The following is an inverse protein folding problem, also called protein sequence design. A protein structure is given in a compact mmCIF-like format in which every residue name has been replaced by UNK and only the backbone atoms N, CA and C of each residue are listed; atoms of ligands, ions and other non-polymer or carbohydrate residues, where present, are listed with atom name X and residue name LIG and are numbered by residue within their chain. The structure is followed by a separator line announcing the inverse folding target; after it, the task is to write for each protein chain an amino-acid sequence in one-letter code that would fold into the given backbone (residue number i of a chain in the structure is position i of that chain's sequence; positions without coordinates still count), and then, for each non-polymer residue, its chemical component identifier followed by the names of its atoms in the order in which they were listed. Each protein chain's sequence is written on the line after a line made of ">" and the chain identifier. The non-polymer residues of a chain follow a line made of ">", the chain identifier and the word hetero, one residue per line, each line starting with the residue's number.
data_IF_515564672711
#
_entry.id   IF_515564672711
#
_cell.length_a   1.000
_cell.length_b   1.000
_cell.length_c   1.000
_cell.angle_alpha   90.00
_cell.angle_beta   90.00
_cell.angle_gamma   90.00
#
_symmetry.space_group_name_H-M   'P 1'
#
loop_
_entity.id
_entity.type
_entity.pdbx_description
1 polymer ?
#
# COMPACT_ATOMS: atom_id res chain seq x y z
N UNK A 1 39.29 18.57 -2.16
CA UNK A 1 37.77 18.96 -1.25
C UNK A 1 36.95 20.03 -1.75
N UNK A 2 36.06 19.58 -2.36
CA UNK A 2 34.89 20.50 -2.93
C UNK A 2 34.05 20.80 -2.03
N UNK A 3 34.01 21.89 -1.17
CA UNK A 3 32.81 22.50 -0.58
C UNK A 3 31.17 22.50 -0.91
N UNK A 4 30.56 21.49 -0.31
CA UNK A 4 29.10 21.83 -1.00
C UNK A 4 28.50 23.05 -0.43
N UNK A 5 28.56 23.88 -1.56
CA UNK A 5 27.53 25.16 -1.42
C UNK A 5 26.43 24.89 -0.59
N UNK A 6 26.26 25.97 0.53
CA UNK A 6 24.64 25.90 1.28
C UNK A 6 25.15 27.80 1.85
N UNK A 7 24.12 28.74 0.42
CA UNK A 7 24.01 29.69 1.33
C UNK A 7 22.71 30.64 -0.07
N UNK A 8 21.82 30.71 0.39
CA UNK A 8 20.93 31.89 0.18
C UNK A 8 20.91 32.97 0.87
N UNK A 9 21.28 34.41 0.03
CA UNK A 9 22.15 35.53 0.63
C UNK A 9 20.71 36.34 1.41
N UNK A 10 19.90 36.26 1.28
CA UNK A 10 18.91 37.10 1.41
C UNK A 10 17.93 36.88 3.23
N UNK A 11 18.71 36.12 3.60
CA UNK A 11 18.10 34.99 4.87
C UNK A 11 19.21 34.23 5.87
N UNK A 12 20.67 33.68 5.52
CA UNK A 12 21.61 33.85 5.84
C UNK A 12 21.35 31.81 6.12
N UNK A 13 20.38 31.02 5.45
CA UNK A 13 19.86 30.02 5.71
C UNK A 13 20.46 28.63 4.85
N UNK A 14 21.09 27.81 4.99
CA UNK A 14 21.66 26.73 3.97
C UNK A 14 20.36 26.22 3.87
N UNK A 15 20.13 25.35 2.77
CA UNK A 15 19.01 24.56 2.32
C UNK A 15 19.27 23.03 2.80
N UNK A 16 18.98 22.55 3.81
CA UNK A 16 19.61 21.42 4.33
C UNK A 16 18.73 19.88 3.46
N UNK A 17 19.65 19.34 3.37
CA UNK A 17 19.18 18.51 2.23
C UNK A 17 19.55 16.78 3.22
N UNK A 18 18.07 15.94 3.09
CA UNK A 18 18.81 14.77 3.47
C UNK A 18 19.69 13.63 2.93
N UNK A 19 20.89 13.27 3.85
CA UNK A 19 21.94 12.36 2.69
C UNK A 19 21.38 10.62 3.04
N UNK A 20 22.17 10.15 2.31
CA UNK A 20 22.48 8.56 2.64
C UNK A 20 22.34 8.08 4.18
N UNK A 21 23.87 9.20 5.27
CA UNK A 21 24.13 8.69 6.19
C UNK A 21 23.46 9.79 7.14
N UNK A 22 22.49 10.76 6.90
CA UNK A 22 22.16 12.08 7.73
C UNK A 22 20.60 12.29 7.52
N UNK A 23 19.70 11.88 8.28
CA UNK A 23 18.43 12.25 8.33
C UNK A 23 18.45 13.47 9.20
N UNK A 24 17.44 14.28 8.74
CA UNK A 24 17.09 15.71 9.40
C UNK A 24 16.01 16.27 9.16
N UNK A 25 14.90 16.28 10.01
CA UNK A 25 13.68 16.58 9.88
C UNK A 25 13.41 17.86 9.00
N UNK A 26 14.48 18.69 9.32
CA UNK A 26 13.88 20.13 8.42
C UNK A 26 14.29 20.20 7.16
N UNK A 27 14.96 19.20 6.89
CA UNK A 27 14.95 18.92 5.14
C UNK A 27 14.07 19.48 4.07
N UNK A 28 12.36 18.14 5.11
CA UNK A 28 11.25 18.05 4.40
C UNK A 28 10.25 19.23 4.50
N UNK A 29 11.36 20.65 5.64
CA UNK A 29 10.37 21.19 5.04
C UNK A 29 11.06 22.53 4.22
N UNK A 30 11.48 22.16 2.97
CA UNK A 30 12.32 22.76 1.93
C UNK A 30 11.57 22.97 0.77
N UNK A 31 10.96 24.07 0.68
CA UNK A 31 10.07 24.60 -0.26
C UNK A 31 10.75 24.42 -1.71
N UNK A 32 11.81 24.45 -1.74
CA UNK A 32 12.75 24.03 -3.17
C UNK A 32 12.21 22.69 -3.84
N UNK A 33 12.01 22.72 -4.91
CA UNK A 33 11.54 21.30 -5.64
C UNK A 33 12.46 20.75 -5.24
N UNK A 34 13.67 20.29 -6.14
CA UNK A 34 14.81 20.26 -6.34
C UNK A 34 15.56 19.69 -5.07
N UNK A 35 15.99 20.08 -4.00
CA UNK A 35 16.36 19.84 -2.49
C UNK A 35 15.39 18.51 -1.71
N UNK A 36 13.98 19.24 -1.58
CA UNK A 36 12.93 18.45 -1.45
C UNK A 36 13.30 17.09 -2.06
N UNK A 37 12.71 17.00 -3.28
CA UNK A 37 13.08 15.44 -3.98
C UNK A 37 14.23 14.94 -3.61
N UNK A 38 15.56 15.48 -3.84
CA UNK A 38 16.87 14.60 -3.34
C UNK A 38 16.54 14.23 -2.30
N UNK A 39 16.04 15.18 -0.71
CA UNK A 39 15.82 14.43 0.55
C UNK A 39 14.83 13.43 0.57
N UNK A 40 13.49 13.47 -0.31
CA UNK A 40 12.93 12.06 -0.17
C UNK A 40 13.20 10.94 -0.36
N UNK A 41 14.21 10.93 -1.98
CA UNK A 41 14.73 10.15 -2.54
C UNK A 41 16.02 9.06 -1.75
N UNK A 42 16.53 9.64 -0.83
CA UNK A 42 17.39 9.18 -0.35
C UNK A 42 17.06 8.73 1.46
N UNK A 43 15.52 9.38 1.55
CA UNK A 43 14.55 9.07 3.04
C UNK A 43 13.75 8.07 2.63
N UNK A 44 13.72 7.64 1.37
CA UNK A 44 13.01 6.13 1.08
C UNK A 44 13.97 5.44 1.23
N UNK A 45 15.43 5.30 0.41
CA UNK A 45 15.91 3.98 1.12
C UNK A 45 16.27 4.18 2.81
N UNK A 46 16.81 5.52 3.67
CA UNK A 46 16.87 5.03 4.86
C UNK A 46 15.86 4.75 5.65
N UNK A 47 14.53 4.88 5.16
CA UNK A 47 13.21 4.24 5.92
C UNK A 47 13.14 2.75 5.49
N UNK A 48 13.86 2.32 4.67
CA UNK A 48 13.60 1.18 4.14
C UNK A 48 14.42 0.17 4.99
N UNK A 49 15.76 0.83 5.26
CA UNK A 49 16.66 -0.10 5.79
C UNK A 49 17.44 0.01 7.06
N UNK A 50 17.21 1.50 7.69
CA UNK A 50 16.83 1.75 9.32
C UNK A 50 15.97 1.85 10.27
N UNK A 51 16.02 0.93 11.23
CA UNK A 51 15.16 1.34 12.25
C UNK A 51 15.02 2.88 12.74
N UNK A 52 16.35 3.07 13.11
CA UNK A 52 16.79 4.23 14.13
C UNK A 52 16.00 5.38 13.27
N UNK A 53 15.92 5.70 11.64
CA UNK A 53 15.13 6.64 10.96
C UNK A 53 13.99 6.60 11.56
N UNK A 54 12.86 5.53 10.88
CA UNK A 54 11.68 5.06 11.26
C UNK A 54 11.31 5.65 12.71
N UNK A 55 12.09 5.09 13.77
CA UNK A 55 11.24 6.16 15.14
C UNK A 55 11.69 7.50 15.19
N UNK A 56 12.73 7.99 14.64
CA UNK A 56 12.92 9.41 14.74
C UNK A 56 12.21 10.23 13.74
N UNK A 57 11.57 9.78 12.34
CA UNK A 57 10.57 10.19 11.97
C UNK A 57 9.08 9.86 12.87
N UNK A 58 8.69 8.86 13.73
CA UNK A 58 7.21 8.87 14.34
C UNK A 58 8.05 10.01 15.62
N UNK A 59 8.67 10.28 16.14
CA UNK A 59 8.67 11.48 17.19
C UNK A 59 8.50 12.53 16.92
N UNK A 60 9.31 13.11 15.80
CA UNK A 60 9.84 14.36 15.21
C UNK A 60 8.71 15.32 14.51
N UNK A 61 7.82 14.70 14.41
CA UNK A 61 6.81 15.48 13.57
C UNK A 61 6.87 15.33 11.93
N UNK A 62 7.94 14.23 11.49
CA UNK A 62 8.41 13.36 9.85
C UNK A 62 6.89 12.98 9.46
N UNK A 63 6.26 12.14 10.43
CA UNK A 63 4.87 11.78 9.62
C UNK A 63 4.23 12.43 9.12
N UNK A 64 3.92 13.83 10.07
CA UNK A 64 3.06 14.06 9.69
C UNK A 64 3.32 15.64 8.59
N UNK A 65 4.98 15.95 8.11
CA UNK A 65 4.80 16.29 7.15
C UNK A 65 5.13 15.46 6.08
N UNK A 66 5.36 14.05 5.92
CA UNK A 66 5.24 13.25 4.75
C UNK A 66 3.57 13.14 4.53
N UNK A 67 3.00 12.97 5.13
CA UNK A 67 1.53 12.88 5.03
C UNK A 67 1.02 15.07 4.46
N UNK A 68 1.39 15.58 5.06
CA UNK A 68 1.49 17.10 4.23
C UNK A 68 1.79 17.28 2.94
N UNK A 69 3.13 16.77 2.63
CA UNK A 69 3.74 16.72 1.22
C UNK A 69 2.19 15.58 0.39
N UNK A 70 1.97 14.72 0.73
CA UNK A 70 1.11 14.09 -0.11
C UNK A 70 -0.47 14.44 -0.28
N UNK A 71 -0.59 15.21 0.58
CA UNK A 71 -1.99 15.96 0.63
C UNK A 71 -1.85 17.32 -0.51
N UNK A 72 -0.86 17.98 -0.24
CA UNK A 72 -0.42 19.13 -0.97
C UNK A 72 0.28 18.55 -2.18
N UNK A 73 0.67 17.64 -2.38
CA UNK A 73 1.18 17.34 -4.00
C UNK A 73 0.15 16.30 -4.88
N UNK A 74 -1.03 16.76 -4.63
CA UNK A 74 -2.13 16.46 -5.23
C UNK A 74 -1.79 15.36 -6.86
N UNK A 75 -2.05 14.36 -7.16
CA UNK A 75 -1.80 13.46 -8.19
C UNK A 75 -2.53 13.54 -9.28
N UNK A 76 -3.94 14.64 -8.97
CA UNK A 76 -5.01 14.70 -10.11
C UNK A 76 -4.05 16.20 -10.58
N UNK A 77 -3.39 16.79 -9.98
CA UNK A 77 -3.29 18.12 -10.79
C UNK A 77 -1.75 18.13 -11.40
N UNK A 78 -0.97 16.65 -11.91
CA UNK A 78 0.25 17.14 -12.00
C UNK A 78 0.33 17.79 -13.28
N UNK A 79 1.33 18.93 -13.55
CA UNK A 79 1.33 19.84 -14.62
C UNK A 79 3.55 19.08 -15.16
N UNK A 80 4.04 18.59 -14.18
CA UNK A 80 4.87 17.78 -14.53
C UNK A 80 5.60 17.06 -13.90
N UNK A 81 6.62 16.56 -14.15
CA UNK A 81 6.95 14.95 -13.99
C UNK A 81 7.09 14.58 -12.63
N UNK A 82 7.94 15.57 -12.13
CA UNK A 82 8.99 16.22 -10.99
C UNK A 82 7.73 15.66 -9.84
N UNK A 83 6.61 16.81 -9.59
CA UNK A 83 5.26 16.40 -8.77
C UNK A 83 5.12 15.63 -8.65
N UNK A 84 4.81 14.44 -9.41
CA UNK A 84 4.67 13.21 -9.54
C UNK A 84 5.87 12.21 -8.68
N UNK A 85 6.89 12.46 -8.67
CA UNK A 85 8.48 11.41 -7.94
C UNK A 85 8.05 11.81 -6.86
N UNK A 86 8.16 13.40 -6.58
CA UNK A 86 7.85 13.66 -4.83
C UNK A 86 7.06 13.11 -4.44
N UNK A 87 5.99 12.86 -4.64
CA UNK A 87 4.41 12.20 -4.25
C UNK A 87 4.88 10.82 -4.41
N UNK A 88 5.11 9.94 -5.03
CA UNK A 88 5.84 8.85 -5.31
C UNK A 88 6.74 8.39 -4.36
N UNK A 89 7.98 9.28 -3.76
CA UNK A 89 8.68 9.31 -2.74
C UNK A 89 8.85 9.25 -1.42
N UNK A 90 7.78 10.14 -1.84
CA UNK A 90 6.98 10.68 0.19
C UNK A 90 5.92 9.29 0.71
N UNK A 91 4.87 8.78 -0.74
CA UNK A 91 3.88 8.12 -0.34
C UNK A 91 5.13 6.31 -0.08
N UNK A 92 6.26 6.04 -0.65
CA UNK A 92 7.63 4.88 -0.25
C UNK A 92 7.74 4.97 1.22
N UNK A 93 8.16 6.54 1.68
CA UNK A 93 8.72 6.81 3.00
C UNK A 93 7.34 6.36 4.07
N UNK A 94 6.36 7.00 3.78
CA UNK A 94 5.26 6.78 4.64
C UNK A 94 4.72 4.94 4.42
N UNK A 95 4.90 4.31 3.53
CA UNK A 95 4.77 2.95 3.82
C UNK A 95 5.17 2.54 4.63
N UNK A 96 6.84 2.59 3.85
CA UNK A 96 8.09 2.04 4.39
C UNK A 96 8.62 1.87 5.67
N UNK A 97 7.75 3.20 6.52
CA UNK A 97 7.78 3.21 8.25
C UNK A 97 7.11 2.31 9.01
N UNK A 98 5.73 2.09 7.91
CA UNK A 98 4.63 1.48 8.67
C UNK A 98 5.14 0.28 8.80
N UNK A 99 5.12 -0.53 7.40
CA UNK A 99 5.16 -1.88 7.20
C UNK A 99 6.69 -2.51 8.14
N UNK A 100 7.51 -1.56 8.28
CA UNK A 100 8.53 -2.45 9.03
C UNK A 100 8.84 -1.53 10.09
N UNK A 101 7.94 -0.85 10.84
CA UNK A 101 7.44 -0.25 12.18
C UNK A 101 7.51 -1.31 12.87
N UNK A 102 7.71 -0.82 14.09
CA UNK A 102 7.19 -1.39 15.29
C UNK A 102 5.56 -2.02 15.41
N UNK A 103 4.61 -1.60 16.39
CA UNK A 103 3.59 -1.41 16.70
C UNK A 103 3.15 0.03 17.06
N UNK A 104 4.23 0.76 17.91
CA UNK A 104 4.21 2.13 17.96
C UNK A 104 4.56 2.95 17.04
N UNK A 105 5.16 2.82 16.29
CA UNK A 105 5.22 3.20 14.98
C UNK A 105 4.30 3.10 14.21
N UNK A 106 3.66 2.08 13.61
CA UNK A 106 2.23 1.92 13.37
C UNK A 106 1.18 2.88 14.11
N UNK A 107 1.42 2.67 14.96
CA UNK A 107 0.17 3.81 15.98
C UNK A 107 0.14 5.33 15.22
N UNK A 108 1.51 5.65 14.82
CA UNK A 108 2.02 6.76 15.05
C UNK A 108 1.70 7.21 13.46
N UNK A 109 1.96 6.04 12.98
CA UNK A 109 1.85 6.30 10.69
C UNK A 109 -0.11 6.56 10.74
N UNK A 110 -0.68 5.80 11.81
CA UNK A 110 -2.70 6.12 11.67
C UNK A 110 -2.40 7.33 12.20
N UNK A 111 -1.96 7.76 13.46
CA UNK A 111 -2.56 8.69 13.90
C UNK A 111 -1.81 10.39 13.12
N UNK A 112 -0.70 10.13 12.42
CA UNK A 112 -0.15 11.27 11.31
C UNK A 112 -1.22 11.50 10.10
N UNK A 113 -2.34 10.64 10.14
CA UNK A 113 -3.17 10.67 8.83
C UNK A 113 -3.07 9.86 7.53
N UNK A 114 -2.08 8.64 8.09
CA UNK A 114 -1.42 7.80 6.56
C UNK A 114 -2.54 7.17 6.48
N UNK A 115 -3.75 6.62 7.20
CA UNK A 115 -4.43 5.92 6.98
C UNK A 115 -5.76 6.47 6.02
N UNK A 116 -5.93 7.93 5.85
CA UNK A 116 -6.48 8.95 4.97
C UNK A 116 -5.83 8.90 3.43
N UNK A 117 -4.76 8.69 3.51
CA UNK A 117 -3.75 8.68 2.56
C UNK A 117 -4.32 7.64 1.51
N UNK A 118 -4.06 6.50 2.13
CA UNK A 118 -4.76 4.83 1.38
C UNK A 118 -5.69 5.02 1.55
N UNK A 119 -6.67 5.36 1.89
CA UNK A 119 -8.18 5.52 1.23
C UNK A 119 -8.35 6.60 -0.12
N UNK A 120 -7.92 7.24 0.36
CA UNK A 120 -7.71 7.86 -1.52
C UNK A 120 -6.70 7.24 -1.88
N UNK A 121 -5.94 7.15 -2.05
CA UNK A 121 -5.70 6.16 -3.45
C UNK A 121 -6.06 5.13 -3.70
N UNK A 122 -6.44 3.96 -2.76
CA UNK A 122 -7.74 2.89 -3.08
C UNK A 122 -9.12 3.62 -3.94
N UNK A 123 -9.56 4.65 -3.59
CA UNK A 123 -10.51 4.81 -3.43
C UNK A 123 -10.34 5.66 -5.37
N UNK A 124 -9.50 5.81 -5.26
CA UNK A 124 -9.59 6.83 -6.82
C UNK A 124 -8.81 6.08 -7.64
N UNK A 125 -8.33 4.93 -7.43
CA UNK A 125 -7.83 3.93 -8.13
C UNK A 125 -9.38 3.15 -9.02
N UNK A 126 -9.99 2.89 -7.88
CA UNK A 126 -11.61 2.31 -8.31
C UNK A 126 -12.36 2.85 -8.62
N UNK A 127 -12.50 4.27 -8.89
CA UNK A 127 -12.90 5.11 -9.77
C UNK A 127 -12.60 4.49 -10.97
N UNK A 128 -11.35 5.00 -11.29
CA UNK A 128 -10.75 4.95 -12.50
C UNK A 128 -11.29 3.64 -12.92
N UNK A 129 -10.96 2.54 -12.41
CA UNK A 129 -11.29 1.25 -13.14
C UNK A 129 -13.06 1.15 -13.48
N UNK A 130 -14.12 1.97 -12.84
CA UNK A 130 -15.34 1.87 -13.16
C UNK A 130 -15.07 2.39 -14.29
N UNK A 131 -14.64 4.00 -14.49
CA UNK A 131 -14.99 4.59 -15.34
C UNK A 131 -14.66 3.78 -17.10
N UNK A 132 -12.99 2.93 -17.33
CA UNK A 132 -13.01 2.36 -18.16
C UNK A 132 -14.07 1.34 -18.88
N UNK A 133 -14.91 0.51 -17.08
CA UNK A 133 -15.67 -0.48 -17.75
C UNK A 133 -17.26 0.27 -17.90
N UNK A 134 -17.55 1.14 -17.89
CA UNK A 134 -18.48 2.31 -18.38
C UNK A 134 -18.18 2.59 -19.56
N UNK A 135 -17.12 2.76 -20.00
CA UNK A 135 -16.64 3.78 -21.63
C UNK A 135 -16.35 1.96 -22.66
N UNK A 136 -16.42 1.20 -22.12
CA UNK A 136 -16.78 0.12 -22.83
C UNK A 136 -17.93 0.13 -24.32
N UNK A 137 -17.84 -0.09 -24.81
CA UNK A 137 -19.03 -0.25 -25.87
C UNK A 137 -19.49 -1.78 -25.96
N UNK A 138 -21.27 -1.87 -25.92
CA UNK A 138 -21.57 -3.19 -26.01
C UNK A 138 -21.34 -3.97 -27.41
N UNK A 139 -21.01 -5.26 -26.87
CA UNK A 139 -20.98 -6.19 -28.72
C UNK A 139 -22.15 -5.91 -29.13
N UNK A 140 -22.14 -5.04 -30.15
CA UNK A 140 -23.56 -4.94 -30.93
C UNK A 140 -23.87 -6.35 -32.12
N UNK A 141 -24.56 -6.83 -32.00
CA UNK A 141 -25.04 -7.99 -32.95
C UNK A 141 -24.35 -8.25 -34.31
N UNK A 142 -24.04 -9.68 -34.52
CA UNK A 142 -23.45 -9.68 -35.38
C UNK A 142 -24.72 -10.00 -37.06
N UNK A 143 -23.77 -9.02 -38.22
CA UNK A 143 -24.21 -9.97 -39.35
C UNK A 143 -22.64 -9.94 -40.07
N UNK A 144 -22.90 -10.93 -40.79
CA UNK A 144 -21.77 -11.89 -41.87
C UNK A 144 -21.77 -11.15 -42.80
N UNK A 145 -20.57 -10.59 -43.03
CA UNK A 145 -20.35 -11.13 -44.80
C UNK A 145 -18.45 -11.92 -44.84
N UNK A 146 -19.30 -12.59 -46.20
CA UNK A 146 -17.32 -12.97 -46.57
C UNK A 146 -17.12 -12.23 -47.42
N UNK A 147 -15.49 -11.90 -47.66
CA UNK A 147 -14.95 -11.89 -48.84
C UNK A 147 -13.45 -12.04 -48.32
N UNK A 148 -13.27 -13.22 -49.44
CA UNK A 148 -12.13 -13.69 -50.01
C UNK A 148 -11.44 -12.35 -50.93
N UNK A 149 -10.41 -12.16 -50.67
CA UNK A 149 -9.83 -12.34 -52.10
C UNK A 149 -7.74 -11.11 -52.23
N UNK A 150 -7.00 -12.13 -52.45
CA UNK A 150 -6.10 -11.08 -52.92
C UNK A 150 -4.80 -10.54 -52.60
N UNK A 151 -3.60 -11.02 -51.98
CA UNK A 151 -2.16 -10.81 -53.05
C UNK A 151 -1.54 -9.20 -52.53
N UNK A 152 -0.60 -9.56 -51.41
CA UNK A 152 0.92 -8.17 -52.35
C UNK A 152 0.45 -6.84 -51.95
N UNK A 153 1.65 -6.08 -50.75
CA UNK A 153 2.56 -5.00 -51.50
C UNK A 153 3.28 -4.56 -50.12
N UNK A 154 4.10 -3.99 -50.49
CA UNK A 154 5.52 -3.67 -49.59
C UNK A 154 5.05 -2.48 -49.57
N UNK A 155 4.75 -1.42 -48.67
CA UNK A 155 4.94 0.00 -48.12
C UNK A 155 5.71 0.28 -46.99
N UNK A 156 6.71 0.49 -47.17
CA UNK A 156 8.00 1.37 -46.35
C UNK A 156 6.86 2.40 -45.70
N UNK A 157 6.54 2.61 -44.63
CA UNK A 157 6.07 4.13 -44.14
C UNK A 157 7.05 4.74 -43.25
N UNK A 158 8.38 5.51 -43.25
CA UNK A 158 8.72 6.47 -42.47
C UNK A 158 7.67 7.22 -41.39
N UNK A 159 7.67 6.99 -40.33
CA UNK A 159 6.85 7.39 -39.05
C UNK A 159 7.56 8.01 -38.28
N UNK A 160 8.00 9.81 -39.07
CA UNK A 160 8.60 10.96 -38.23
C UNK A 160 7.43 11.95 -37.54
N UNK A 161 6.61 11.41 -36.50
CA UNK A 161 5.66 12.20 -35.71
C UNK A 161 5.67 11.51 -34.56
N UNK A 162 5.79 12.05 -33.57
CA UNK A 162 5.31 13.16 -32.33
C UNK A 162 5.22 12.88 -31.47
N UNK A 163 6.22 13.99 -30.05
CA UNK A 163 6.72 13.77 -28.81
C UNK A 163 5.23 14.10 -28.26
N UNK A 164 4.21 14.42 -28.47
CA UNK A 164 3.19 15.29 -27.91
C UNK A 164 1.82 14.09 -28.08
N UNK A 165 1.46 13.39 -27.57
CA UNK A 165 -0.06 12.87 -27.47
C UNK A 165 0.18 11.54 -26.73
N UNK A 166 0.43 11.57 -25.50
CA UNK A 166 0.37 10.14 -24.52
C UNK A 166 -0.07 10.28 -23.44
N UNK A 167 -0.91 11.35 -22.66
CA UNK A 167 -1.48 12.10 -21.25
C UNK A 167 -2.75 11.66 -21.09
N UNK A 168 -3.71 11.14 -22.02
CA UNK A 168 -5.31 10.63 -21.54
C UNK A 168 -5.59 9.42 -21.32
N UNK A 169 -5.00 8.81 -20.58
CA UNK A 169 -5.22 7.33 -20.32
C UNK A 169 -4.90 6.16 -19.50
N UNK A 170 -3.29 6.81 -18.32
CA UNK A 170 -2.78 6.37 -17.28
C UNK A 170 -3.47 6.53 -16.72
N UNK A 171 -3.78 5.53 -15.53
CA UNK A 171 -4.94 5.66 -14.09
C UNK A 171 -3.70 6.00 -13.29
N UNK A 172 -4.63 7.24 -12.12
CA UNK A 172 -3.77 8.03 -11.39
C UNK A 172 -3.11 7.76 -10.62
N UNK A 173 -3.22 6.42 -10.14
CA UNK A 173 -2.77 5.51 -9.34
C UNK A 173 -2.31 4.07 -10.22
N UNK A 174 -0.80 3.48 -9.64
CA UNK A 174 -0.92 2.47 -10.50
C UNK A 174 -0.85 0.79 -9.65
N UNK A 175 -0.62 -0.18 -10.12
CA UNK A 175 -1.33 -1.24 -9.40
C UNK A 175 -0.32 -1.24 -8.22
N UNK A 176 1.23 -0.63 -8.42
CA UNK A 176 1.93 -1.19 -7.37
C UNK A 176 1.91 0.21 -5.94
N UNK A 177 1.22 0.86 -6.11
CA UNK A 177 0.44 2.00 -5.22
C UNK A 177 -0.34 1.61 -4.90
N UNK A 178 -1.08 0.36 -5.05
CA UNK A 178 -2.37 0.43 -4.48
C UNK A 178 -1.89 -1.54 -3.95
N UNK A 179 -0.60 -1.87 -4.17
CA UNK A 179 -0.37 -3.07 -2.91
C UNK A 179 0.69 -2.31 -2.36
N UNK A 180 1.34 -1.35 -2.40
CA UNK A 180 1.97 -0.56 -1.33
C UNK A 180 0.89 -0.53 0.11
N UNK A 181 -0.30 0.58 -0.51
CA UNK A 181 -1.33 0.46 0.60
C UNK A 181 -1.95 -0.80 1.18
N UNK A 182 -2.16 -1.53 0.64
CA UNK A 182 -2.57 -3.18 1.17
C UNK A 182 -1.78 -3.49 2.19
N UNK A 183 -0.37 -3.57 1.40
CA UNK A 183 0.37 -4.06 2.51
C UNK A 183 0.62 -2.83 3.71
N UNK A 184 0.71 -2.10 3.94
CA UNK A 184 0.83 -0.97 4.93
C UNK A 184 -1.01 -1.03 5.86
N UNK A 185 -1.88 -1.73 5.21
CA UNK A 185 -3.00 -1.60 5.73
C UNK A 185 -3.40 -3.33 6.51
N UNK A 186 -2.65 -3.86 6.01
CA UNK A 186 -1.94 -5.20 6.68
C UNK A 186 -1.67 -5.70 8.02
N UNK A 187 -0.25 -4.46 7.88
CA UNK A 187 0.42 -4.37 9.03
C UNK A 187 -0.36 -3.33 10.04
N UNK A 188 -0.98 -2.40 9.68
CA UNK A 188 -2.11 -1.29 10.59
C UNK A 188 -2.97 -2.31 11.22
N UNK A 189 -3.82 -3.37 10.58
CA UNK A 189 -4.97 -3.82 11.21
C UNK A 189 -4.62 -5.28 12.21
N UNK A 190 -3.03 -5.69 11.76
CA UNK A 190 -2.92 -6.85 12.97
C UNK A 190 -3.18 -6.20 14.64
N UNK A 191 -3.08 -4.59 14.55
CA UNK A 191 -3.51 -4.14 15.92
C UNK A 191 -4.80 -3.99 16.13
N UNK A 192 -5.60 -4.57 17.48
CA UNK A 192 -7.00 -4.67 17.81
C UNK A 192 -7.38 -3.03 17.57
N UNK A 193 -6.57 -1.92 18.49
CA UNK A 193 -7.31 -1.19 18.76
C UNK A 193 -7.01 0.15 17.17
N UNK A 194 -6.54 -0.15 16.26
CA UNK A 194 -6.44 0.04 14.94
C UNK A 194 -7.28 -0.23 14.33
N UNK A 195 -7.69 -1.76 14.06
CA UNK A 195 -8.69 -2.38 13.34
C UNK A 195 -10.06 -1.43 13.84
N UNK A 196 -10.22 -1.46 15.29
CA UNK A 196 -11.27 -0.90 15.78
C UNK A 196 -11.76 0.69 14.86
N UNK A 197 -10.69 1.26 14.94
CA UNK A 197 -10.58 2.79 14.23
C UNK A 197 -10.87 2.58 12.66
N UNK A 198 -9.92 1.74 12.08
CA UNK A 198 -10.20 1.62 10.74
C UNK A 198 -12.15 0.63 10.34
N UNK A 199 -12.70 0.39 11.27
CA UNK A 199 -14.10 0.08 11.48
C UNK A 199 -14.98 1.61 11.36
N UNK A 200 -14.55 2.70 12.11
CA UNK A 200 -15.82 3.42 12.58
C UNK A 200 -14.69 5.06 12.81
N UNK A 201 -13.82 4.86 12.44
CA UNK A 201 -13.21 6.68 12.73
C UNK A 201 -12.62 6.62 11.37
N UNK A 202 -13.15 6.92 10.01
CA UNK A 202 -12.66 7.08 8.49
C UNK A 202 -14.01 7.09 8.23
N UNK A 203 -14.28 7.89 6.93
CA UNK A 203 -15.58 8.23 6.55
C UNK A 203 -16.25 7.22 5.69
N UNK A 204 -15.07 5.68 5.53
CA UNK A 204 -15.56 4.69 4.94
C UNK A 204 -15.08 4.07 6.08
N UNK A 205 -15.88 2.41 5.93
CA UNK A 205 -15.39 1.30 6.87
C UNK A 205 -13.96 0.70 5.84
N UNK A 206 -12.68 0.82 6.39
CA UNK A 206 -11.60 0.64 5.44
C UNK A 206 -12.14 -0.52 4.64
N UNK A 207 -12.43 -1.67 5.47
CA UNK A 207 -12.42 -3.22 5.20
C UNK A 207 -13.83 -2.83 4.07
N UNK A 208 -14.79 -2.61 4.11
CA UNK A 208 -15.87 -2.36 2.79
C UNK A 208 -14.76 -2.13 1.69
N UNK A 209 -14.21 -1.22 1.36
CA UNK A 209 -13.03 -0.58 0.68
C UNK A 209 -12.31 -1.17 0.11
N UNK A 210 -11.40 -1.99 1.46
CA UNK A 210 -10.61 -3.45 0.73
C UNK A 210 -11.47 -4.81 0.20
N UNK A 211 -12.13 -4.71 0.33
CA UNK A 211 -13.16 -6.16 -0.04
C UNK A 211 -13.31 -6.35 -1.12
N UNK A 212 -13.63 -4.64 -2.08
CA UNK A 212 -13.74 -4.36 -3.15
C UNK A 212 -12.40 -4.75 -4.22
N UNK A 213 -11.33 -5.00 -3.38
CA UNK A 213 -10.03 -5.68 -3.92
C UNK A 213 -9.77 -7.26 -3.77
N UNK A 214 -10.56 -7.95 -3.87
CA UNK A 214 -10.74 -9.25 -3.55
C UNK A 214 -11.79 -9.76 -4.57
N UNK A 215 -12.27 -8.80 -5.32
CA UNK A 215 -13.01 -9.33 -6.52
C UNK A 215 -12.00 -9.45 -7.73
N UNK A 216 -12.56 -10.34 -9.05
CA UNK A 216 -12.22 -10.74 -10.09
C UNK A 216 -11.23 -10.31 -10.89
N UNK A 217 -11.08 -8.90 -11.00
CA UNK A 217 -10.28 -7.85 -11.65
C UNK A 217 -8.75 -7.72 -11.21
N UNK A 218 -8.17 -7.82 -10.17
CA UNK A 218 -7.05 -7.19 -9.94
C UNK A 218 -5.69 -8.65 -9.82
N UNK A 219 -4.43 -8.53 -9.71
CA UNK A 219 -3.70 -9.23 -9.93
C UNK A 219 -3.65 -9.65 -8.77
N UNK A 220 -2.92 -11.75 -8.35
CA UNK A 220 -3.08 -12.30 -7.45
C UNK A 220 -2.20 -11.54 -6.27
N UNK A 221 -1.16 -10.94 -6.88
CA UNK A 221 -0.69 -9.84 -5.43
C UNK A 221 -1.68 -9.16 -4.83
N UNK A 222 -2.40 -8.27 -5.38
CA UNK A 222 -3.65 -7.58 -4.93
C UNK A 222 -4.47 -8.84 -4.34
N UNK A 223 -4.97 -9.62 -4.17
CA UNK A 223 -5.72 -10.43 -3.89
C UNK A 223 -5.27 -11.14 -2.68
N UNK A 224 -4.30 -11.33 -2.59
CA UNK A 224 -3.64 -11.80 -1.35
C UNK A 224 -3.14 -10.77 -0.53
N UNK A 225 -2.59 -9.47 -0.62
CA UNK A 225 -2.46 -8.71 0.30
C UNK A 225 -4.14 -8.16 0.85
N UNK A 226 -4.99 -7.50 -0.17
CA UNK A 226 -6.51 -7.73 0.38
C UNK A 226 -7.17 -8.82 1.16
N UNK A 227 -7.12 -10.32 1.21
CA UNK A 227 -7.12 -10.99 1.81
C UNK A 227 -6.58 -11.34 3.15
N UNK A 228 -5.57 -10.86 3.25
CA UNK A 228 -4.55 -11.09 4.29
C UNK A 228 -5.36 -9.36 5.25
N UNK A 229 -5.73 -8.31 4.81
CA UNK A 229 -6.22 -7.22 5.37
C UNK A 229 -7.57 -7.73 5.80
N UNK A 230 -8.56 -8.02 5.02
CA UNK A 230 -10.03 -8.69 5.59
C UNK A 230 -9.99 -10.01 6.25
N UNK A 231 -8.68 -10.40 6.98
CA UNK A 231 -8.81 -12.26 7.60
C UNK A 231 -8.57 -11.12 9.35
N UNK A 232 -7.74 -9.98 8.82
CA UNK A 232 -7.10 -9.33 10.28
C UNK A 232 -8.20 -8.55 10.42
N UNK A 233 -8.93 -8.03 10.23
CA UNK A 233 -10.61 -7.52 10.26
C UNK A 233 -11.66 -8.09 11.07
N UNK A 234 -11.39 -9.72 10.48
CA UNK A 234 -12.33 -10.58 11.93
C UNK A 234 -11.20 -10.80 12.70
N UNK A 235 -10.39 -10.72 13.37
CA UNK A 235 -9.49 -11.57 14.34
C UNK A 235 -9.99 -11.13 15.62
N UNK A 236 -9.95 -12.23 16.88
CA UNK A 236 -10.63 -12.01 17.99
C UNK A 236 -9.63 -10.84 18.32
N UNK A 237 -10.35 -9.63 19.32
CA UNK A 237 -9.65 -8.92 20.22
C UNK A 237 -9.45 -9.40 21.43
N UNK A 238 -8.04 -9.72 22.04
CA UNK A 238 -7.44 -10.25 23.25
C UNK A 238 -7.51 -9.49 24.47
N UNK A 239 -7.59 -8.26 23.59
CA UNK A 239 -7.78 -7.01 25.06
C UNK A 239 -9.76 -7.04 25.23
N UNK A 240 -10.42 -7.38 24.76
CA UNK A 240 -11.55 -7.39 24.76
C UNK A 240 -11.66 -9.40 24.89
N UNK A 241 -11.09 -10.19 25.83
CA UNK A 241 -11.46 -10.97 26.83
C UNK A 241 -12.06 -12.31 25.10
N UNK A 242 -11.09 -11.90 24.09
CA UNK A 242 -11.34 -12.86 23.17
C UNK A 242 -12.56 -12.55 21.98
N UNK A 243 -13.07 -11.48 22.62
CA UNK A 243 -14.49 -11.18 21.55
C UNK A 243 -14.32 -10.80 20.45
N UNK A 244 -15.55 -10.83 19.54
CA UNK A 244 -15.00 -10.59 17.96
C UNK A 244 -16.72 -9.90 17.68
N UNK A 245 -15.93 -9.34 16.51
CA UNK A 245 -17.37 -8.69 15.73
C UNK A 245 -17.42 -9.47 14.31
N UNK A 246 -18.87 -9.01 14.15
CA UNK A 246 -19.52 -9.94 13.12
C UNK A 246 -18.77 -10.00 11.91
N UNK A 247 -18.40 -10.10 10.75
CA UNK A 247 -17.83 -10.52 9.71
C UNK A 247 -18.66 -9.53 8.26
N UNK A 248 -19.91 -9.27 8.75
CA UNK A 248 -20.31 -8.92 7.87
C UNK A 248 -20.08 -7.49 7.92
N UNK A 249 -19.62 -6.40 7.36
CA UNK A 249 -19.31 -5.36 7.78
C UNK A 249 -19.89 -4.09 7.47
N UNK A 250 -21.39 -4.47 6.89
CA UNK A 250 -22.30 -3.99 7.79
C UNK A 250 -23.27 -3.93 8.68
N UNK A 251 -23.05 -5.18 9.23
CA UNK A 251 -23.90 -5.77 10.84
C UNK A 251 -23.25 -4.78 11.97
N UNK A 252 -21.78 -4.86 12.18
CA UNK A 252 -21.15 -3.91 12.96
C UNK A 252 -21.11 -4.59 14.39
N UNK A 253 -21.83 -6.16 14.80
CA UNK A 253 -21.97 -6.04 16.10
C UNK A 253 -21.15 -7.04 16.75
N UNK A 254 -20.49 -6.88 18.07
CA UNK A 254 -20.13 -7.47 18.77
C UNK A 254 -20.79 -8.52 19.61
N UNK A 255 -19.56 -10.17 19.84
CA UNK A 255 -20.50 -10.72 20.62
C UNK A 255 -20.37 -10.60 22.22
N UNK A 256 -20.92 -10.46 22.64
CA UNK A 256 -21.42 -10.38 23.99
C UNK A 256 -20.40 -11.46 25.01
N UNK A 257 -20.69 -12.52 24.34
CA UNK A 257 -20.01 -13.48 25.23
C UNK A 257 -19.19 -14.33 24.15
N UNK A 258 -17.72 -15.12 24.51
CA UNK A 258 -17.28 -15.84 23.60
C UNK A 258 -17.81 -17.00 22.45
N UNK A 259 -17.66 -17.18 21.71
CA UNK A 259 -18.01 -18.20 20.98
C UNK A 259 -19.61 -18.16 20.49
N UNK A 260 -20.43 -16.88 20.82
CA UNK A 260 -21.91 -16.84 20.60
C UNK A 260 -21.88 -16.39 18.78
N UNK A 261 -20.60 -16.52 18.26
CA UNK A 261 -21.31 -15.96 16.67
C UNK A 261 -20.92 -17.58 15.95
N UNK A 262 -21.84 -17.75 14.55
CA UNK A 262 -21.90 -19.07 13.80
C UNK A 262 -20.61 -19.01 12.98
N UNK A 263 -19.29 -19.72 13.35
CA UNK A 263 -18.61 -20.16 12.25
C UNK A 263 -19.04 -20.18 10.78
N UNK A 264 -18.09 -19.64 9.78
CA UNK A 264 -18.48 -20.17 8.49
C UNK A 264 -17.31 -21.51 8.28
N UNK A 265 -18.69 -22.19 7.92
CA UNK A 265 -18.59 -24.07 7.15
C UNK A 265 -16.70 -23.99 6.83
N UNK A 266 -16.43 -23.15 5.95
CA UNK A 266 -15.57 -23.30 4.76
C UNK A 266 -14.01 -23.31 5.51
N UNK A 267 -13.97 -21.52 5.96
CA UNK A 267 -12.46 -21.08 6.71
C UNK A 267 -12.39 -21.29 7.86
N UNK A 268 -13.84 -21.37 8.45
CA UNK A 268 -13.88 -21.42 9.62
C UNK A 268 -13.25 -19.94 10.68
N UNK A 269 -12.96 -19.23 9.74
CA UNK A 269 -12.30 -18.13 10.47
C UNK A 269 -13.18 -16.53 10.55
N UNK A 270 -14.16 -16.66 9.43
CA UNK A 270 -15.40 -15.74 9.54
C UNK A 270 -16.30 -15.96 10.56
N UNK A 271 -16.77 -15.09 11.67
CA UNK A 271 -18.48 -15.55 12.53
C UNK A 271 -19.33 -14.36 12.07
N UNK A 272 -20.34 -14.66 12.62
CA UNK A 272 -21.46 -14.66 12.07
C UNK A 272 -22.59 -14.59 13.06
N UNK A 273 -22.90 -13.31 13.54
CA UNK A 273 -24.20 -13.16 14.39
C UNK A 273 -25.63 -13.83 13.75
N UNK A 274 -25.33 -13.85 12.94
CA UNK A 274 -26.85 -14.64 11.86
C UNK A 274 -26.76 -15.14 11.17
N UNK A 275 -27.65 -16.22 10.80
CA UNK A 275 -27.66 -16.85 9.06
C UNK A 275 -27.76 -16.03 7.45
N UNK A 276 -28.89 -14.58 8.15
CA UNK A 276 -28.65 -13.97 7.33
C UNK A 276 -27.39 -13.03 6.83
N UNK A 277 -26.70 -12.46 7.79
CA UNK A 277 -25.30 -11.67 7.84
C UNK A 277 -24.11 -12.94 7.41
N UNK A 278 -24.31 -13.95 7.51
CA UNK A 278 -23.59 -14.73 6.62
C UNK A 278 -23.92 -14.66 5.07
N UNK A 279 -25.22 -14.94 4.60
CA UNK A 279 -25.26 -14.76 3.81
C UNK A 279 -25.05 -13.38 2.74
N UNK A 280 -25.68 -12.57 3.39
CA UNK A 280 -25.01 -10.92 3.01
C UNK A 280 -23.80 -11.01 2.53
N UNK A 281 -23.08 -11.66 3.90
CA UNK A 281 -21.26 -10.87 3.62
C UNK A 281 -20.94 -12.05 2.73
N UNK A 282 -21.30 -13.19 2.26
CA UNK A 282 -21.33 -14.44 1.20
C UNK A 282 -21.40 -13.63 -0.21
N UNK A 283 -22.61 -12.73 -0.23
CA UNK A 283 -22.67 -12.43 -1.50
C UNK A 283 -21.98 -11.39 -1.86
N UNK A 284 -21.98 -10.59 -1.16
CA UNK A 284 -20.48 -8.88 -0.99
C UNK A 284 -19.44 -9.38 -1.40
N UNK A 285 -18.89 -10.10 -0.51
CA UNK A 285 -17.62 -10.19 -0.76
C UNK A 285 -16.52 -11.84 -0.21
N UNK A 286 -17.17 -11.93 1.19
CA UNK A 286 -16.05 -13.25 1.54
C UNK A 286 -15.91 -14.47 0.81
N UNK A 287 -16.73 -14.81 -0.26
CA UNK A 287 -16.14 -15.94 -0.67
C UNK A 287 -15.26 -15.57 -1.90
N UNK A 288 -14.64 -14.90 -2.10
CA UNK A 288 -13.77 -13.93 -2.64
C UNK A 288 -12.44 -14.10 -1.74
N UNK A 289 -12.18 -13.83 -0.30
CA UNK A 289 -11.41 -14.06 0.23
C UNK A 289 -11.25 -15.20 1.43
N UNK A 290 -12.38 -15.93 1.63
CA UNK A 290 -12.49 -17.01 2.36
C UNK A 290 -11.63 -18.35 1.43
N UNK A 291 -10.60 -18.48 2.42
CA UNK A 291 -9.76 -19.87 2.65
C UNK A 291 -10.05 -20.54 3.17
N UNK A 292 -10.20 -22.12 2.77
CA UNK A 292 -10.49 -23.46 3.29
C UNK A 292 -9.48 -23.93 4.39
N UNK A 293 -10.14 -23.91 5.18
CA UNK A 293 -9.18 -25.35 6.58
C UNK A 293 -8.62 -26.28 5.44
N UNK A 294 -7.09 -26.16 5.38
CA UNK A 294 -6.96 -27.52 5.39
C UNK A 294 -6.92 -28.36 6.57
N UNK A 295 -7.12 -29.69 5.71
CA UNK A 295 -7.26 -30.72 6.76
C UNK A 295 -6.13 -31.26 7.21
N UNK A 296 -5.94 -31.00 8.74
CA UNK A 296 -4.76 -32.17 8.97
C UNK A 296 -4.78 -32.78 9.18
N UNK A 297 -3.45 -33.64 8.17
CA UNK A 297 -3.29 -35.02 8.34
C UNK A 297 -2.69 -34.79 9.54
N UNK A 298 -2.79 -35.85 10.95
CA UNK A 298 -2.73 -36.09 12.11
C UNK A 298 -1.07 -36.10 12.16
N UNK A 299 -0.76 -36.01 13.14
CA UNK A 299 0.38 -35.85 14.08
C UNK A 299 1.80 -35.48 14.70
N UNK A 300 1.80 -34.44 14.93
CA UNK A 300 2.77 -34.28 16.05
C UNK A 300 2.74 -33.06 16.32
N UNK A 301 2.87 -33.47 18.32
CA UNK A 301 2.56 -32.06 19.25
C UNK A 301 3.49 -31.19 18.98
N UNK A 302 3.28 -30.29 19.06
CA UNK A 302 4.27 -28.98 19.71
C UNK A 302 3.50 -27.72 19.99
N UNK A 303 3.49 -27.08 20.82
CA UNK A 303 2.75 -25.82 21.17
C UNK A 303 3.61 -24.61 20.02
N UNK A 304 2.93 -23.61 20.24
CA UNK A 304 3.04 -22.05 19.68
C UNK A 304 3.56 -21.99 18.20
N UNK A 305 2.03 -21.52 18.09
CA UNK A 305 2.03 -20.72 16.16
C UNK A 305 2.26 -19.39 16.53
N UNK A 306 3.37 -19.10 16.86
CA UNK A 306 3.84 -17.28 16.54
C UNK A 306 3.67 -16.76 15.11
N UNK A 307 3.18 -16.02 14.43
CA UNK A 307 3.92 -14.86 13.66
C UNK A 307 4.19 -16.04 12.37
N UNK A 308 3.34 -15.77 11.10
CA UNK A 308 3.98 -15.92 9.96
C UNK A 308 4.43 -14.79 9.75
N UNK A 309 6.08 -14.32 9.79
CA UNK A 309 6.70 -13.43 8.95
C UNK A 309 7.00 -13.94 7.72
N UNK A 310 6.62 -12.77 6.57
CA UNK A 310 6.58 -12.69 5.74
C UNK A 310 8.21 -11.69 5.20
N UNK A 311 9.16 -11.92 5.67
CA UNK A 311 10.33 -11.38 5.25
C UNK A 311 10.86 -11.58 4.25
N UNK A 312 10.35 -11.07 2.75
CA UNK A 312 11.16 -10.99 1.51
C UNK A 312 12.56 -10.64 1.31
N UNK A 313 13.33 -11.07 1.39
CA UNK A 313 14.34 -10.89 1.02
C UNK A 313 15.08 -10.53 -0.53
N UNK A 314 14.98 -9.17 -0.93
CA UNK A 314 15.01 -8.79 -2.07
C UNK A 314 16.79 -8.27 -2.21
N UNK A 315 17.08 -9.59 -2.61
CA UNK A 315 18.94 -9.49 -2.37
C UNK A 315 19.37 -8.33 -3.78
N UNK A 316 20.04 -7.76 -3.48
CA UNK A 316 20.50 -6.70 -4.36
C UNK A 316 22.13 -7.26 -4.53
N UNK A 317 22.10 -7.36 -5.96
CA UNK A 317 23.19 -7.62 -6.75
C UNK A 317 24.12 -6.53 -6.61
N UNK A 318 25.49 -6.55 -5.70
CA UNK A 318 26.43 -5.62 -6.30
C UNK A 318 27.68 -6.36 -6.12
N UNK A 319 28.44 -6.02 -7.26
CA UNK A 319 29.17 -6.71 -7.80
C UNK A 319 31.06 -5.75 -6.90
N UNK A 320 32.22 -6.59 -6.64
CA UNK A 320 32.89 -5.65 -5.83
C UNK A 320 34.10 -6.70 -4.92
N UNK A 321 34.47 -7.31 -6.05
CA UNK A 321 36.00 -8.21 -5.74
C UNK A 321 37.23 -7.09 -5.49
N UNK A 322 37.73 -7.04 -3.86
CA UNK A 322 38.57 -6.51 -3.59
C UNK A 322 39.41 -7.10 -2.96
N UNK A 323 40.92 -7.71 -3.25
CA UNK A 323 41.41 -8.28 -2.62
C UNK A 323 41.99 -7.43 -1.35
N UNK A 324 42.59 -8.30 -0.23
CA UNK A 324 43.30 -7.58 1.04
C UNK A 324 44.63 -7.54 0.19
N UNK A 325 45.55 -6.63 0.57
CA UNK A 325 46.94 -6.49 0.64
C UNK A 325 47.50 -7.02 1.96
N UNK A 326 48.10 -7.32 2.51
CA UNK A 326 48.61 -7.48 3.52
C UNK A 326 49.95 -6.74 3.76
N UNK A 327 49.45 -6.14 5.12
CA UNK A 327 50.55 -5.09 5.54
C UNK A 327 51.34 -6.11 6.86
N UNK A 328 52.41 -6.10 7.01
CA UNK A 328 53.33 -6.88 7.78
C UNK A 328 54.08 -5.32 8.59
N UNK A 329 53.51 -5.67 9.60
CA UNK A 329 54.63 -3.78 10.42
C UNK A 329 55.44 -5.12 11.41
N UNK A 330 56.36 -4.86 11.45
CA UNK A 330 57.68 -5.33 12.51
C UNK A 330 57.16 -5.92 14.29
#
# INVERSE_FOLDING_TARGET
>A
MREQNFCFPEQQRACLTITPSLYDRRALDCTAPLPLLTSLMHLSLMTSSSQRVREALSVDGGLERLTHILETTSRADYPDRRSAWRWILAYHCLVNVGVRGSEQIRARVERSGGVRVIIHVLESYLKTLESVDTAAPSPSSSSMHDCHHASHSHHHHHHSHSLAADTLDEPPFREEDILLALQLLAYLSKHPSIRDRLHANYPINVFTLVERFCARHHSNTIHLWAGVVMRNGCRKDDTRGGLRRCAYLHCGRWESRPHEFAKCRRCRKAKYCSKQCQSHAWADGHRYWCVPRQPTSSASTSGNGATASTATATNAAATGNAHPLNTTTT
#
